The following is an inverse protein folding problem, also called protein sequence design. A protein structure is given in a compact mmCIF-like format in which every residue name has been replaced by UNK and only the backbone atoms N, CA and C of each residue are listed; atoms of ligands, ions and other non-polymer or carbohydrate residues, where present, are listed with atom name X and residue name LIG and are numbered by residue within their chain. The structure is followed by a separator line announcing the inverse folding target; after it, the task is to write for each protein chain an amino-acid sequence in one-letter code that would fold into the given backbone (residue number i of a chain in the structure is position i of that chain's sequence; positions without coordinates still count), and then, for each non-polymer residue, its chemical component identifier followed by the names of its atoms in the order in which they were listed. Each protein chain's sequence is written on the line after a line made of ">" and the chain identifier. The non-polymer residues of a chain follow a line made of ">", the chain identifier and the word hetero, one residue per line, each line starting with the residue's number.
data_IF_147801869744
#
_entry.id   IF_147801869744
#
_cell.length_a   1.000
_cell.length_b   1.000
_cell.length_c   1.000
_cell.angle_alpha   90.00
_cell.angle_beta   90.00
_cell.angle_gamma   90.00
#
_symmetry.space_group_name_H-M   'P 1'
#
loop_
_entity.id
_entity.type
_entity.pdbx_description
1 polymer ?
#
# COMPACT_ATOMS: atom_id res chain seq x y z
N UNK A 1 14.24 5.00 -0.92
CA UNK A 1 12.99 5.63 -1.05
C UNK A 1 12.21 4.75 -2.49
N UNK A 2 13.28 4.59 -3.38
CA UNK A 2 12.96 4.30 -4.45
C UNK A 2 12.39 2.85 -4.82
N UNK A 3 12.95 2.22 -3.99
CA UNK A 3 12.40 1.00 -4.00
C UNK A 3 10.80 0.82 -3.33
N UNK A 4 10.53 1.73 -2.42
CA UNK A 4 9.37 1.97 -1.50
C UNK A 4 8.19 1.90 -2.61
N UNK A 5 8.92 2.94 -3.75
CA UNK A 5 7.91 3.69 -4.32
C UNK A 5 7.40 2.64 -5.94
N UNK A 6 8.44 1.98 -5.73
CA UNK A 6 8.67 0.97 -7.21
C UNK A 6 7.74 -0.19 -6.23
N UNK A 7 7.69 -0.88 -5.53
CA UNK A 7 7.08 -1.85 -4.30
C UNK A 7 5.39 -1.12 -4.68
N UNK A 8 5.45 -0.09 -4.43
CA UNK A 8 4.06 0.36 -3.97
C UNK A 8 3.33 0.15 -5.39
N UNK A 9 4.42 1.42 -6.46
CA UNK A 9 3.53 0.95 -7.74
C UNK A 9 3.33 -0.12 -8.65
N UNK A 10 4.10 -1.30 -7.78
CA UNK A 10 3.54 -2.66 -8.20
C UNK A 10 2.41 -3.46 -7.81
N UNK A 11 2.69 -3.26 -6.53
CA UNK A 11 1.28 -3.61 -5.62
C UNK A 11 -0.28 -2.63 -6.07
N UNK A 12 -0.08 -1.24 -6.38
CA UNK A 12 -1.17 -0.79 -6.89
C UNK A 12 -1.83 -1.42 -8.17
N UNK A 13 -0.88 -1.51 -8.70
CA UNK A 13 -0.98 -2.55 -9.71
C UNK A 13 -1.90 -3.78 -10.04
N UNK A 14 -1.11 -4.60 -9.32
CA UNK A 14 -1.76 -6.30 -8.91
C UNK A 14 -2.78 -6.59 -8.02
N UNK A 15 -2.92 -5.18 -7.15
CA UNK A 15 -4.43 -5.04 -6.28
C UNK A 15 -5.53 -4.72 -7.18
N UNK A 16 -5.40 -4.34 -8.80
CA UNK A 16 -6.41 -3.59 -9.76
C UNK A 16 -6.47 -5.23 -10.84
N UNK A 17 -5.25 -5.73 -11.21
CA UNK A 17 -5.00 -6.87 -12.13
C UNK A 17 -5.89 -7.86 -11.93
N UNK A 18 -6.99 -8.08 -11.47
CA UNK A 18 -7.89 -9.58 -10.88
C UNK A 18 -9.13 -9.30 -11.83
N UNK A 19 -10.17 -10.18 -11.17
CA UNK A 19 -11.27 -10.32 -11.59
C UNK A 19 -12.10 -8.92 -10.81
N UNK A 20 -12.84 -8.29 -11.50
CA UNK A 20 -13.66 -7.06 -11.17
C UNK A 20 -14.19 -7.15 -9.46
N UNK A 21 -14.81 -8.47 -9.31
CA UNK A 21 -15.37 -8.26 -7.90
C UNK A 21 -13.90 -8.48 -6.89
N UNK A 22 -12.65 -9.32 -7.30
CA UNK A 22 -11.92 -9.11 -6.20
C UNK A 22 -10.36 -8.02 -6.39
N UNK A 23 -11.40 -7.17 -6.94
CA UNK A 23 -9.99 -6.07 -7.39
C UNK A 23 -9.93 -5.14 -5.79
N UNK A 24 -9.18 -4.95 -5.42
CA UNK A 24 -8.72 -4.01 -4.07
C UNK A 24 -8.42 -2.65 -4.48
N UNK A 25 -9.31 -1.66 -4.21
CA UNK A 25 -9.26 -0.01 -4.72
C UNK A 25 -8.11 0.35 -3.40
N UNK A 26 -7.31 0.87 -4.03
CA UNK A 26 -6.23 1.69 -3.42
C UNK A 26 -6.12 2.91 -4.12
N UNK A 27 -5.87 4.01 -2.78
CA UNK A 27 -5.20 5.28 -2.84
C UNK A 27 -4.03 5.81 -2.64
N UNK A 28 -3.17 6.33 -3.21
CA UNK A 28 -1.87 6.83 -3.12
C UNK A 28 -1.47 7.87 -2.38
N UNK A 29 -0.87 7.81 -1.40
CA UNK A 29 -0.05 9.02 -0.39
C UNK A 29 1.08 9.24 -0.75
N UNK A 30 1.60 10.45 -1.09
CA UNK A 30 3.08 10.87 -1.24
C UNK A 30 4.07 10.72 0.23
N UNK A 31 4.98 10.27 0.63
CA UNK A 31 6.06 10.96 1.70
C UNK A 31 7.04 10.99 1.42
N UNK A 32 7.81 11.83 2.38
CA UNK A 32 9.17 11.86 2.43
C UNK A 32 9.92 11.09 3.34
N UNK A 33 11.24 10.39 3.32
CA UNK A 33 12.21 9.59 4.26
C UNK A 33 11.81 10.12 5.31
N UNK A 34 12.43 11.35 5.96
CA UNK A 34 12.40 11.86 7.15
C UNK A 34 11.05 11.45 7.71
N UNK A 35 9.91 11.74 7.53
CA UNK A 35 8.52 11.28 8.02
C UNK A 35 8.03 9.73 7.91
N UNK A 36 8.45 8.85 7.40
CA UNK A 36 8.95 7.33 7.75
C UNK A 36 9.84 7.05 8.72
N UNK A 37 11.04 8.00 9.11
CA UNK A 37 12.08 7.60 10.34
C UNK A 37 11.60 8.30 11.73
N UNK A 38 10.59 9.52 11.20
CA UNK A 38 10.07 9.68 12.43
C UNK A 38 9.03 8.63 12.98
N UNK A 39 8.67 7.29 11.98
CA UNK A 39 7.70 7.08 12.49
C UNK A 39 8.46 5.46 12.74
N UNK A 40 9.44 5.25 12.99
CA UNK A 40 10.58 3.98 13.31
C UNK A 40 10.85 2.93 12.12
N UNK A 41 10.60 3.59 10.68
CA UNK A 41 10.73 3.04 9.68
C UNK A 41 12.29 3.07 9.58
N UNK A 42 13.28 1.85 9.27
CA UNK A 42 14.29 2.22 8.61
C UNK A 42 14.43 2.31 7.46
N UNK A 43 14.58 3.54 6.55
CA UNK A 43 14.59 3.58 5.02
C UNK A 43 16.28 4.04 4.09
N UNK A 44 16.73 3.92 3.38
CA UNK A 44 17.27 4.76 2.61
C UNK A 44 16.99 5.64 2.05
N UNK A 45 17.32 6.75 2.29
CA UNK A 45 17.21 8.14 1.84
C UNK A 45 17.76 8.35 -0.09
N UNK A 46 17.68 7.57 -1.13
CA UNK A 46 18.28 7.50 -2.31
C UNK A 46 17.01 8.46 -3.02
N UNK A 47 16.42 8.90 -3.34
CA UNK A 47 14.98 9.96 -3.52
C UNK A 47 14.28 10.67 -2.37
N UNK A 48 13.76 11.71 -2.53
CA UNK A 48 13.08 12.63 -1.93
C UNK A 48 11.98 12.13 -1.11
N UNK A 49 10.94 11.63 -2.14
CA UNK A 49 10.04 11.09 -1.99
C UNK A 49 9.54 9.53 -2.40
N UNK A 50 8.86 9.11 -1.75
CA UNK A 50 8.06 7.64 -2.14
C UNK A 50 6.70 7.79 -2.04
N UNK A 51 6.06 7.58 -2.77
CA UNK A 51 4.45 6.84 -3.19
C UNK A 51 4.31 5.44 -2.08
N UNK A 52 3.08 5.56 -1.42
CA UNK A 52 2.78 4.79 -0.45
C UNK A 52 0.64 4.23 -0.61
N UNK A 53 1.25 3.10 -0.04
CA UNK A 53 -0.31 2.38 -0.11
C UNK A 53 -1.08 2.92 1.08
N UNK A 54 -2.68 3.77 0.89
CA UNK A 54 -3.60 3.75 1.71
C UNK A 54 -5.30 3.40 0.74
N UNK A 55 -6.05 2.91 2.01
CA UNK A 55 -7.30 2.77 1.74
C UNK A 55 -8.27 3.31 2.99
N UNK A 56 -9.78 3.27 2.29
CA UNK A 56 -10.82 3.98 2.92
C UNK A 56 -11.72 3.17 3.03
N UNK A 57 -11.74 2.41 4.10
CA UNK A 57 -13.20 1.39 4.36
C UNK A 57 -14.49 2.37 4.89
N UNK A 58 -15.64 1.74 4.51
CA UNK A 58 -17.06 2.29 5.11
C UNK A 58 -17.10 1.39 6.70
N UNK A 59 -17.21 1.83 7.99
CA UNK A 59 -17.80 1.59 8.99
C UNK A 59 -19.21 1.52 9.17
N UNK A 60 -20.06 0.45 9.96
CA UNK A 60 -19.47 -0.42 10.33
C UNK A 60 -19.16 -1.95 9.11
N UNK A 61 -19.73 -1.74 8.11
CA UNK A 61 -20.14 -3.14 7.22
C UNK A 61 -18.68 -3.33 6.52
N UNK A 62 -17.64 -2.86 6.43
CA UNK A 62 -16.81 -2.78 6.04
C UNK A 62 -15.55 -3.43 7.00
N UNK A 63 -15.80 -3.29 8.13
CA UNK A 63 -14.58 -3.60 9.44
C UNK A 63 -14.84 -5.33 9.49
N UNK A 64 -15.54 -6.26 8.99
CA UNK A 64 -15.30 -7.39 8.94
C UNK A 64 -14.62 -8.09 7.89
N UNK A 65 -14.53 -7.29 6.76
CA UNK A 65 -13.33 -7.61 6.06
C UNK A 65 -12.04 -7.14 5.43
N UNK A 66 -11.62 -6.21 6.96
CA UNK A 66 -10.44 -5.30 6.62
C UNK A 66 -9.19 -6.56 6.86
N UNK A 67 -9.40 -7.94 7.86
CA UNK A 67 -8.20 -8.92 7.63
C UNK A 67 -8.13 -9.60 6.66
N UNK A 68 -9.24 -9.61 5.73
CA UNK A 68 -9.23 -10.39 4.52
C UNK A 68 -8.03 -9.44 3.33
N UNK A 69 -8.76 -8.04 3.52
CA UNK A 69 -8.34 -7.57 2.68
C UNK A 69 -6.47 -6.67 2.90
N UNK A 70 -6.56 -7.09 4.26
CA UNK A 70 -5.07 -6.87 4.48
C UNK A 70 -4.33 -7.99 3.90
N UNK A 71 -4.53 -9.41 4.12
CA UNK A 71 -4.22 -10.48 3.88
C UNK A 71 -4.04 -10.79 2.24
N UNK A 72 -4.92 -10.36 1.45
CA UNK A 72 -4.75 -10.42 0.38
C UNK A 72 -3.71 -9.55 0.08
N UNK A 73 -3.59 -8.15 0.18
CA UNK A 73 -2.66 -7.24 -0.11
C UNK A 73 -0.88 -7.70 0.24
N UNK A 74 -1.10 -8.26 1.03
CA UNK A 74 0.05 -9.49 2.06
C UNK A 74 1.00 -10.13 0.68
N UNK A 75 -0.06 -11.09 0.41
CA UNK A 75 0.21 -12.30 -0.68
C UNK A 75 0.47 -11.28 -1.66
N UNK A 76 -0.28 -10.21 -2.49
CA UNK A 76 0.59 -9.15 -3.64
C UNK A 76 1.82 -9.02 -3.43
N UNK A 77 2.10 -8.22 -2.37
CA UNK A 77 3.14 -8.19 -1.69
C UNK A 77 4.49 -9.18 -2.30
N UNK A 78 4.00 -10.26 -1.84
CA UNK A 78 5.66 -11.59 -1.74
C UNK A 78 5.66 -11.91 -2.87
N UNK A 79 4.82 -11.73 -3.68
CA UNK A 79 5.55 -12.32 -5.05
C UNK A 79 6.43 -11.38 -5.75
#
# INVERSE_FOLDING_TARGET
>A
MSEIDAASNALFHAAADCDPTEQIHLATYMVKGPDLAKRGHEVEHDAATARIMRSTVMKPESEAYIPAIHSRLATLCAR
#
